data_IF_493716280469
#
_entry.id   IF_493716280469
#
_cell.length_a   1.000
_cell.length_b   1.000
_cell.length_c   1.000
_cell.angle_alpha   90.00
_cell.angle_beta   90.00
_cell.angle_gamma   90.00
#
_symmetry.space_group_name_H-M   'P 1'
#
loop_
_entity.id
_entity.type
_entity.pdbx_description
1 polymer ?
#
# COMPACT_ATOMS: atom_id res chain seq x y z
N UNK A 1 35.34 71.29 6.64
CA UNK A 1 34.21 71.59 5.28
C UNK A 1 34.74 70.75 4.35
N UNK A 2 33.87 69.69 4.04
CA UNK A 2 34.06 68.53 3.22
C UNK A 2 35.37 67.86 2.55
N UNK A 3 35.63 66.31 2.35
CA UNK A 3 34.45 65.10 2.08
C UNK A 3 35.41 63.91 2.50
N UNK A 4 35.08 62.89 3.16
CA UNK A 4 35.81 61.82 3.42
C UNK A 4 34.87 60.93 2.92
N UNK A 5 35.46 60.14 1.76
CA UNK A 5 34.10 58.97 1.38
C UNK A 5 35.33 57.78 1.69
N UNK A 6 34.73 56.95 2.48
CA UNK A 6 34.53 55.70 2.48
C UNK A 6 33.61 54.78 2.55
N UNK A 7 33.42 53.71 1.32
CA UNK A 7 33.08 52.30 1.51
C UNK A 7 32.32 51.97 2.38
N UNK A 8 31.32 51.15 1.81
CA UNK A 8 30.60 50.47 2.74
C UNK A 8 29.51 50.10 1.88
N UNK A 9 30.33 48.71 1.35
CA UNK A 9 29.89 47.73 0.51
C UNK A 9 28.89 46.83 1.78
N UNK A 10 27.84 47.18 1.61
CA UNK A 10 26.58 45.86 2.23
C UNK A 10 26.56 44.98 1.61
N UNK A 11 27.69 43.88 2.16
CA UNK A 11 27.73 42.62 2.40
C UNK A 11 26.51 41.79 3.01
N UNK A 12 25.19 42.32 2.80
CA UNK A 12 24.18 41.04 2.91
C UNK A 12 23.92 39.90 2.74
N UNK A 13 24.83 38.93 3.29
CA UNK A 13 24.63 37.81 2.95
C UNK A 13 23.27 37.23 3.93
N UNK A 14 22.44 37.32 2.44
CA UNK A 14 21.30 36.43 2.96
C UNK A 14 21.16 34.88 2.87
N UNK A 15 21.59 34.45 4.37
CA UNK A 15 21.94 32.77 4.66
C UNK A 15 20.19 32.12 4.20
N UNK A 16 20.12 32.41 3.07
CA UNK A 16 18.78 31.19 2.75
C UNK A 16 19.30 29.96 3.06
N UNK A 17 18.19 29.56 4.01
CA UNK A 17 18.14 28.09 4.73
C UNK A 17 17.99 26.93 3.84
N UNK A 18 18.86 26.91 3.29
CA UNK A 18 18.46 25.79 2.18
C UNK A 18 17.82 24.85 3.08
N UNK A 19 16.75 24.55 2.90
CA UNK A 19 16.01 23.53 3.35
C UNK A 19 16.62 22.31 2.42
N UNK A 20 17.51 21.30 3.45
CA UNK A 20 18.58 20.00 2.93
C UNK A 20 17.31 18.87 2.57
N UNK A 21 17.03 18.77 1.17
CA UNK A 21 16.43 17.38 1.18
C UNK A 21 17.16 16.34 1.47
N UNK A 22 16.51 15.97 2.38
CA UNK A 22 16.68 14.80 3.39
C UNK A 22 15.87 13.00 2.70
N UNK A 23 16.89 12.21 2.80
CA UNK A 23 16.29 10.62 2.67
C UNK A 23 15.18 10.36 3.60
N UNK A 24 13.89 10.22 3.34
CA UNK A 24 12.76 9.24 4.48
C UNK A 24 13.41 7.75 4.21
N UNK A 25 13.16 7.01 5.17
CA UNK A 25 12.86 5.40 4.95
C UNK A 25 11.89 5.12 5.63
N UNK A 26 11.12 4.40 4.93
CA UNK A 26 9.62 4.00 5.75
C UNK A 26 9.80 2.10 5.50
N UNK A 27 9.86 1.52 6.50
CA UNK A 27 9.51 -0.02 6.19
C UNK A 27 7.75 -0.01 5.81
N UNK A 28 7.54 -1.01 4.97
CA UNK A 28 6.40 -1.14 4.33
C UNK A 28 6.30 -2.84 4.42
N UNK A 29 5.38 -3.48 5.37
CA UNK A 29 5.13 -4.92 5.21
C UNK A 29 4.40 -5.15 4.33
N UNK A 30 4.50 -5.63 2.93
CA UNK A 30 3.85 -6.62 1.91
C UNK A 30 3.18 -7.60 2.27
N UNK A 31 2.37 -7.55 2.32
CA UNK A 31 1.43 -9.04 2.70
C UNK A 31 1.47 -9.94 1.58
N UNK A 32 1.47 -11.36 2.10
CA UNK A 32 1.22 -12.18 0.17
C UNK A 32 0.03 -12.32 0.00
N UNK A 33 -1.11 -11.92 0.66
CA UNK A 33 -2.66 -11.53 -0.03
C UNK A 33 -2.31 -10.48 -1.23
N UNK A 34 -1.59 -9.61 -0.60
CA UNK A 34 -1.20 -8.69 -2.01
C UNK A 34 -0.49 -9.07 -3.00
N UNK A 35 0.72 -9.92 -2.91
CA UNK A 35 1.50 -10.33 -3.88
C UNK A 35 0.34 -11.35 -4.70
N UNK A 36 -0.26 -12.05 -4.26
CA UNK A 36 -1.17 -12.67 -5.15
C UNK A 36 -1.90 -12.27 -5.73
N UNK A 37 -2.58 -11.16 -5.78
CA UNK A 37 -3.21 -9.92 -6.30
C UNK A 37 -2.34 -9.57 -7.40
N UNK A 38 -1.49 -9.44 -7.39
CA UNK A 38 -0.30 -8.42 -8.32
C UNK A 38 -0.07 -9.62 -9.44
N UNK A 39 0.43 -11.00 -8.95
CA UNK A 39 0.09 -12.29 -9.14
C UNK A 39 -0.77 -12.57 -10.81
N UNK A 40 -2.29 -12.46 -9.83
CA UNK A 40 -3.56 -12.87 -10.15
C UNK A 40 -3.60 -11.71 -11.54
N UNK A 41 -3.94 -10.43 -11.15
CA UNK A 41 -3.76 -9.33 -12.40
C UNK A 41 -2.85 -9.53 -13.50
N UNK A 42 -1.79 -9.60 -13.33
CA UNK A 42 -0.24 -9.72 -14.34
C UNK A 42 -0.39 -11.20 -14.96
N UNK A 43 -0.62 -12.70 -14.20
CA UNK A 43 -0.62 -13.79 -14.99
C UNK A 43 -1.90 -14.54 -15.10
N UNK A 44 -2.65 -14.59 -13.49
CA UNK A 44 -3.87 -15.30 -13.94
C UNK A 44 -5.18 -15.01 -14.54
N UNK A 45 -4.83 -14.09 -15.82
CA UNK A 45 -5.87 -13.68 -16.42
C UNK A 45 -7.28 -14.63 -17.54
N UNK A 46 -6.59 -15.46 -17.33
CA UNK A 46 -7.90 -17.08 -17.81
C UNK A 46 -9.47 -17.32 -17.04
N UNK A 47 -10.22 -17.88 -17.35
CA UNK A 47 -11.45 -18.17 -17.20
C UNK A 47 -11.09 -19.03 -15.43
N UNK A 48 -12.32 -18.96 -14.46
CA UNK A 48 -11.82 -19.02 -12.91
C UNK A 48 -10.41 -18.76 -12.72
N UNK A 49 -9.33 -17.79 -13.12
CA UNK A 49 -8.25 -17.34 -12.81
C UNK A 49 -7.38 -18.17 -12.85
N UNK A 50 -7.08 -18.60 -13.81
CA UNK A 50 -6.27 -19.23 -14.56
C UNK A 50 -4.96 -19.23 -15.50
N UNK A 51 -4.01 -19.64 -15.52
CA UNK A 51 -2.84 -19.09 -16.07
C UNK A 51 -2.65 -20.11 -17.35
N UNK A 52 -2.69 -19.74 -18.55
CA UNK A 52 -2.10 -21.40 -19.94
C UNK A 52 -0.75 -20.57 -20.22
N UNK A 53 0.15 -21.11 -19.03
CA UNK A 53 1.67 -20.62 -19.35
C UNK A 53 2.42 -21.33 -20.77
N UNK A 54 1.53 -22.29 -21.65
CA UNK A 54 2.19 -22.86 -22.46
C UNK A 54 1.37 -24.28 -22.82
N UNK A 55 1.16 -23.85 -24.55
CA UNK A 55 0.44 -24.31 -25.41
C UNK A 55 1.41 -25.01 -26.05
N UNK A 56 1.57 -26.04 -26.76
CA UNK A 56 2.34 -26.39 -28.16
C UNK A 56 1.32 -25.91 -29.70
N UNK A 57 2.30 -25.95 -30.61
CA UNK A 57 1.62 -25.29 -31.67
C UNK A 57 0.48 -26.63 -32.80
N UNK A 58 0.91 -27.68 -32.17
CA UNK A 58 0.19 -28.92 -32.08
C UNK A 58 -0.92 -29.47 -31.61
N UNK A 59 -1.27 -28.80 -30.54
CA UNK A 59 -2.32 -28.72 -29.45
C UNK A 59 -2.17 -30.21 -28.62
N UNK A 60 -1.80 -30.91 -29.00
CA UNK A 60 -1.36 -32.14 -28.03
C UNK A 60 -0.34 -31.77 -26.60
N UNK A 61 -0.30 -30.47 -26.30
CA UNK A 61 0.64 -30.42 -25.10
C UNK A 61 0.11 -28.73 -24.43
N UNK A 62 0.26 -28.92 -23.34
CA UNK A 62 -0.29 -27.63 -22.55
C UNK A 62 -0.14 -27.53 -20.73
N UNK A 63 -0.02 -26.34 -20.43
CA UNK A 63 0.04 -26.56 -19.31
C UNK A 63 -0.23 -25.31 -18.60
N UNK A 64 -1.32 -25.40 -17.25
CA UNK A 64 -2.56 -24.56 -17.13
C UNK A 64 -2.03 -24.66 -15.59
N UNK A 65 -1.92 -23.31 -14.66
CA UNK A 65 -2.20 -23.35 -13.66
C UNK A 65 -3.47 -22.58 -13.06
N UNK A 66 -3.36 -22.54 -11.56
CA UNK A 66 -4.77 -22.11 -11.08
C UNK A 66 -4.50 -22.13 -9.44
N UNK A 67 -5.24 -21.39 -8.59
CA UNK A 67 -5.17 -21.07 -7.49
C UNK A 67 -4.25 -20.73 -6.53
N UNK A 68 -2.97 -19.97 -7.25
CA UNK A 68 -1.35 -19.60 -6.79
C UNK A 68 -1.96 -19.02 -5.30
N UNK A 69 -0.91 -20.16 -4.30
CA UNK A 69 -1.48 -19.91 -2.73
C UNK A 69 0.22 -19.66 -2.26
N UNK A 70 0.19 -18.18 -1.80
CA UNK A 70 1.48 -17.51 -1.45
C UNK A 70 2.10 -17.58 0.06
N UNK A 71 3.06 -18.22 0.49
CA UNK A 71 3.98 -17.92 1.77
C UNK A 71 5.14 -18.06 1.97
N UNK A 72 5.89 -17.56 3.24
CA UNK A 72 7.15 -17.14 3.75
C UNK A 72 7.69 -18.42 3.74
N UNK A 73 8.87 -18.78 3.27
CA UNK A 73 9.47 -19.73 3.80
C UNK A 73 11.47 -19.78 3.87
N UNK A 74 12.01 -19.75 4.68
CA UNK A 74 13.36 -19.65 4.48
C UNK A 74 13.79 -18.51 3.98
N UNK A 75 13.10 -17.71 4.18
CA UNK A 75 13.91 -16.34 3.97
C UNK A 75 13.61 -15.85 1.89
N UNK A 76 12.55 -16.85 1.37
CA UNK A 76 12.02 -17.01 0.15
C UNK A 76 11.06 -16.72 0.10
N UNK A 77 10.21 -16.70 -0.84
CA UNK A 77 8.54 -16.81 -1.31
C UNK A 77 8.58 -18.21 -1.71
N UNK A 78 7.56 -18.79 -0.80
CA UNK A 78 6.86 -20.46 -1.84
C UNK A 78 5.71 -19.70 -2.59
N UNK A 79 5.28 -20.22 -3.45
CA UNK A 79 4.16 -20.02 -4.47
C UNK A 79 3.52 -21.46 -4.81
N UNK A 80 2.92 -21.88 -4.37
CA UNK A 80 1.77 -23.00 -5.20
C UNK A 80 1.17 -23.33 -5.58
N UNK A 81 0.61 -23.84 -6.77
CA UNK A 81 0.19 -23.96 -7.64
C UNK A 81 -0.84 -25.14 -8.16
N UNK A 82 -1.97 -25.02 -8.08
CA UNK A 82 -2.51 -26.41 -8.73
C UNK A 82 -2.28 -26.24 -10.30
N UNK A 83 -2.24 -27.81 -10.82
CA UNK A 83 -1.41 -27.82 -12.40
C UNK A 83 -2.11 -28.66 -12.65
N UNK A 84 -2.82 -27.99 -13.93
CA UNK A 84 -3.56 -29.17 -14.94
C UNK A 84 -2.69 -29.25 -16.43
N UNK A 85 -1.58 -30.30 -16.66
CA UNK A 85 -0.43 -30.25 -17.78
C UNK A 85 -0.84 -31.93 -18.28
N UNK A 86 -0.49 -31.63 -19.67
CA UNK A 86 -1.00 -32.69 -20.62
C UNK A 86 0.36 -32.48 -21.88
N UNK A 87 1.30 -33.29 -21.67
CA UNK A 87 2.12 -33.88 -22.54
C UNK A 87 1.83 -34.68 -23.49
N UNK A 88 2.13 -34.26 -24.97
CA UNK A 88 1.33 -35.73 -25.97
C UNK A 88 2.36 -35.06 -27.52
N UNK A 89 2.22 -36.44 -28.14
CA UNK A 89 2.94 -36.18 -29.65
C UNK A 89 1.86 -36.39 -30.56
N UNK A 90 1.86 -35.89 -31.99
CA UNK A 90 0.41 -36.03 -32.78
C UNK A 90 1.17 -37.41 -33.22
N UNK A 91 0.87 -38.23 -33.82
CA UNK A 91 0.74 -39.49 -34.15
C UNK A 91 -0.47 -39.74 -34.98
N UNK A 92 -0.63 -40.36 -36.25
CA UNK A 92 -1.60 -40.22 -37.62
C UNK A 92 -2.52 -39.63 -37.01
N UNK A 93 -2.74 -38.09 -37.04
CA UNK A 93 -3.59 -36.97 -36.85
C UNK A 93 -4.03 -36.64 -35.47
N UNK A 94 -4.24 -38.33 -34.60
CA UNK A 94 -4.51 -37.92 -33.25
C UNK A 94 -3.40 -37.61 -32.07
N UNK A 95 -3.66 -37.12 -31.07
CA UNK A 95 -2.50 -36.79 -29.88
C UNK A 95 -2.38 -37.52 -29.05
N UNK A 96 -1.46 -38.45 -29.60
CA UNK A 96 -1.15 -39.49 -28.05
C UNK A 96 -0.28 -38.66 -26.79
N UNK A 97 -0.72 -38.72 -25.69
CA UNK A 97 -0.67 -38.87 -24.53
C UNK A 97 0.64 -39.57 -23.66
N UNK A 98 1.90 -38.58 -23.53
CA UNK A 98 3.04 -39.45 -22.91
C UNK A 98 2.72 -39.14 -21.75
N UNK A 99 2.41 -38.18 -21.07
CA UNK A 99 2.53 -37.59 -19.80
C UNK A 99 1.74 -36.84 -19.32
N UNK A 100 0.37 -37.15 -18.53
CA UNK A 100 -0.45 -35.86 -17.69
C UNK A 100 -0.71 -35.84 -16.11
N UNK A 101 -0.38 -34.74 -15.84
CA UNK A 101 -0.55 -34.53 -14.68
C UNK A 101 -0.97 -33.67 -13.93
N UNK A 102 -1.74 -33.92 -13.09
CA UNK A 102 -2.32 -33.07 -12.02
C UNK A 102 -1.60 -32.93 -10.66
N UNK A 103 -1.59 -32.00 -10.30
CA UNK A 103 -1.35 -32.02 -8.73
C UNK A 103 -0.83 -30.34 -8.66
N UNK A 104 0.41 -30.39 -7.44
CA UNK A 104 0.96 -28.98 -7.46
C UNK A 104 2.18 -28.95 -7.97
N UNK A 105 2.34 -27.53 -8.35
CA UNK A 105 3.91 -26.53 -8.59
C UNK A 105 4.00 -26.19 -7.70
N UNK A 106 5.19 -26.26 -6.93
CA UNK A 106 5.92 -25.16 -5.82
C UNK A 106 7.17 -24.60 -6.73
N UNK A 107 7.01 -22.89 -6.04
CA UNK A 107 8.70 -22.52 -6.67
C UNK A 107 8.54 -21.74 -5.78
N UNK A 108 10.39 -21.72 -5.50
CA UNK A 108 10.64 -20.69 -4.05
C UNK A 108 11.35 -19.73 -5.19
N UNK A 109 11.19 -18.42 -4.79
CA UNK A 109 11.51 -17.40 -5.39
C UNK A 109 12.18 -16.32 -4.31
N UNK A 110 13.17 -15.41 -4.82
CA UNK A 110 14.00 -14.92 -3.97
C UNK A 110 13.84 -13.28 -4.81
N UNK A 111 13.40 -12.53 -3.76
CA UNK A 111 12.86 -10.74 -4.18
C UNK A 111 14.36 -10.51 -3.65
N UNK A 112 14.59 -9.89 -5.48
CA UNK A 112 15.43 -8.84 -5.68
C UNK A 112 15.24 -7.67 -6.01
N UNK A 113 15.82 -6.53 -5.88
CA UNK A 113 15.62 -5.48 -6.57
C UNK A 113 17.02 -4.86 -7.81
N UNK A 114 16.34 -4.22 -8.78
CA UNK A 114 17.26 -3.84 -9.87
C UNK A 114 18.21 -3.10 -9.36
N UNK A 115 19.44 -2.29 -10.29
CA UNK A 115 19.96 -1.67 -9.81
C UNK A 115 19.92 -0.15 -9.33
N UNK A 116 18.77 0.23 -9.62
CA UNK A 116 18.09 2.12 -9.52
C UNK A 116 17.11 1.73 -8.45
N UNK A 117 16.81 -0.10 -7.47
CA UNK A 117 15.74 0.14 -6.85
C UNK A 117 14.88 0.38 -7.01
N UNK A 118 14.31 0.36 -8.91
CA UNK A 118 13.16 1.05 -8.86
C UNK A 118 11.89 -0.07 -9.84
N UNK A 119 12.72 -1.49 -9.56
CA UNK A 119 11.55 -2.88 -10.09
C UNK A 119 12.32 -3.55 -8.94
N UNK A 120 11.21 -4.25 -8.03
CA UNK A 120 11.33 -5.16 -7.47
C UNK A 120 10.77 -6.83 -8.09
N UNK A 121 11.77 -7.65 -8.49
CA UNK A 121 11.59 -8.72 -9.40
C UNK A 121 11.80 -10.40 -8.11
N UNK A 122 10.90 -10.85 -8.76
CA UNK A 122 10.69 -12.50 -8.02
C UNK A 122 11.27 -14.20 -9.20
N UNK A 123 12.60 -13.79 -8.94
CA UNK A 123 13.47 -14.92 -9.46
C UNK A 123 13.14 -15.92 -9.11
N UNK A 124 12.48 -17.02 -10.09
CA UNK A 124 12.73 -18.53 -9.39
C UNK A 124 14.09 -19.15 -9.06
N UNK A 125 13.83 -19.95 -8.03
CA UNK A 125 15.14 -20.18 -7.72
C UNK A 125 15.08 -21.59 -7.65
N UNK A 126 14.26 -21.98 -7.20
CA UNK A 126 13.63 -23.66 -7.61
C UNK A 126 12.46 -23.99 -7.87
N UNK A 127 12.29 -24.93 -8.16
CA UNK A 127 10.85 -25.37 -9.29
C UNK A 127 10.72 -27.72 -8.39
N UNK A 128 9.20 -27.66 -8.01
CA UNK A 128 8.92 -28.50 -7.36
C UNK A 128 8.11 -29.05 -7.73
N UNK A 129 7.90 -30.67 -8.40
CA UNK A 129 6.51 -31.01 -8.73
C UNK A 129 6.04 -32.15 -7.85
N UNK A 130 4.78 -31.91 -7.60
CA UNK A 130 4.05 -32.67 -6.78
C UNK A 130 2.64 -33.71 -7.51
N UNK A 131 2.55 -35.18 -7.26
CA UNK A 131 1.34 -35.05 -7.47
C UNK A 131 0.31 -34.85 -6.72
N UNK A 132 -1.28 -34.97 -7.33
CA UNK A 132 -2.64 -34.87 -6.29
C UNK A 132 -2.63 -35.16 -4.73
N UNK A 133 -1.68 -36.46 -4.59
CA UNK A 133 -1.48 -36.81 -3.33
C UNK A 133 -0.23 -36.19 -2.22
N UNK A 134 -0.07 -35.19 -2.98
CA UNK A 134 1.61 -34.52 -2.21
C UNK A 134 2.68 -35.23 -2.62
N UNK A 135 2.91 -36.19 -3.18
CA UNK A 135 4.15 -37.29 -3.40
C UNK A 135 4.91 -36.74 -4.61
N UNK A 136 6.60 -36.08 -4.34
CA UNK A 136 7.25 -35.65 -5.15
C UNK A 136 7.40 -36.16 -6.96
N UNK A 137 7.46 -35.81 -7.43
CA UNK A 137 7.53 -36.22 -9.13
C UNK A 137 8.82 -35.84 -9.70
N UNK A 138 9.63 -37.28 -10.05
CA UNK A 138 11.23 -37.21 -9.87
C UNK A 138 10.53 -37.69 -11.42
N UNK A 139 10.49 -36.53 -12.61
CA UNK A 139 10.26 -37.33 -13.90
C UNK A 139 11.09 -35.82 -14.52
N UNK A 140 11.88 -36.46 -15.29
CA UNK A 140 13.44 -35.76 -15.65
C UNK A 140 12.54 -35.07 -16.53
N UNK A 141 12.14 -35.45 -17.98
CA UNK A 141 11.73 -34.49 -18.58
C UNK A 141 10.31 -33.02 -18.21
N UNK A 142 9.77 -33.65 -17.33
CA UNK A 142 9.01 -32.74 -16.01
C UNK A 142 9.61 -32.00 -15.85
N UNK A 143 10.72 -31.90 -15.19
CA UNK A 143 11.82 -30.86 -14.60
C UNK A 143 12.36 -30.05 -15.89
N UNK A 144 12.80 -30.51 -17.13
CA UNK A 144 13.52 -29.66 -18.30
C UNK A 144 12.46 -28.41 -18.53
N UNK A 145 11.49 -29.17 -18.61
CA UNK A 145 9.80 -27.91 -18.97
C UNK A 145 9.37 -26.99 -17.94
N UNK A 146 9.56 -28.07 -16.71
CA UNK A 146 9.76 -26.67 -15.32
C UNK A 146 10.64 -25.56 -15.27
N UNK A 147 11.60 -26.09 -15.88
CA UNK A 147 12.66 -25.24 -15.79
C UNK A 147 12.70 -23.90 -17.20
N UNK A 148 12.42 -24.36 -18.43
CA UNK A 148 12.48 -23.81 -19.43
C UNK A 148 11.16 -23.09 -19.42
N UNK A 149 9.98 -23.16 -19.14
CA UNK A 149 8.77 -22.79 -19.44
C UNK A 149 8.03 -22.03 -18.14
N UNK A 150 7.81 -22.69 -17.02
CA UNK A 150 7.18 -22.17 -15.83
C UNK A 150 8.10 -20.89 -15.54
N UNK A 151 8.76 -21.47 -14.93
CA UNK A 151 10.42 -20.76 -14.33
C UNK A 151 10.58 -19.30 -14.74
N UNK A 152 10.48 -19.08 -16.24
CA UNK A 152 10.80 -17.80 -16.70
C UNK A 152 9.04 -17.02 -16.93
N UNK A 153 7.93 -17.58 -16.57
CA UNK A 153 6.99 -16.85 -16.70
C UNK A 153 6.30 -16.47 -15.45
N UNK A 154 6.84 -17.57 -14.11
CA UNK A 154 6.39 -17.04 -12.87
C UNK A 154 7.70 -15.59 -12.39
N UNK A 155 8.85 -15.73 -12.86
CA UNK A 155 9.89 -14.79 -13.18
C UNK A 155 9.62 -13.66 -13.30
N UNK A 156 8.27 -13.67 -14.32
CA UNK A 156 8.26 -11.77 -15.07
C UNK A 156 7.47 -11.23 -14.20
N UNK A 157 7.20 -12.17 -12.71
CA UNK A 157 6.18 -10.78 -11.83
C UNK A 157 7.39 -9.95 -11.37
N UNK A 158 6.61 -8.65 -11.32
CA UNK A 158 7.29 -7.49 -11.38
C UNK A 158 6.14 -6.57 -10.31
N UNK A 159 7.31 -5.86 -9.42
CA UNK A 159 6.41 -4.63 -8.72
C UNK A 159 7.25 -3.67 -9.41
N UNK A 160 7.10 -2.62 -10.12
CA UNK A 160 7.29 -1.46 -10.95
C UNK A 160 7.00 -0.22 -10.42
N UNK A 161 7.87 0.84 -9.51
CA UNK A 161 7.49 2.08 -8.71
C UNK A 161 7.29 2.98 -9.89
N UNK A 162 8.01 3.05 -11.53
CA UNK A 162 7.83 3.58 -12.42
C UNK A 162 6.15 3.55 -12.92
N UNK A 163 5.91 2.43 -13.05
CA UNK A 163 4.49 2.32 -13.46
C UNK A 163 3.33 3.17 -11.96
N UNK A 164 3.61 3.36 -10.83
CA UNK A 164 3.01 3.67 -10.00
C UNK A 164 2.62 5.13 -9.33
N UNK A 165 3.89 5.80 -10.41
CA UNK A 165 4.05 7.30 -10.22
C UNK A 165 2.82 8.26 -10.22
N UNK A 166 2.59 8.25 -11.36
CA UNK A 166 1.68 8.67 -11.97
C UNK A 166 0.35 8.69 -11.00
N UNK A 167 -0.29 7.17 -11.02
CA UNK A 167 -1.06 7.00 -9.89
C UNK A 167 -1.04 7.81 -8.61
N UNK A 168 -0.22 7.79 -7.95
CA UNK A 168 0.17 8.05 -6.74
C UNK A 168 0.13 9.41 -6.65
N UNK A 169 0.88 10.10 -7.60
CA UNK A 169 0.69 11.44 -7.34
C UNK A 169 -0.68 12.03 -7.98
N UNK A 170 -0.98 11.54 -8.97
CA UNK A 170 -3.04 11.73 -8.64
C UNK A 170 -3.89 11.46 -7.80
N UNK A 171 -3.91 10.49 -6.99
CA UNK A 171 -4.08 10.28 -5.66
C UNK A 171 -4.06 11.42 -4.70
N UNK A 172 -2.92 11.38 -4.69
CA UNK A 172 -2.86 12.67 -3.20
C UNK A 172 -2.62 14.29 -3.17
N UNK A 173 -2.22 14.35 -5.07
CA UNK A 173 -2.26 15.81 -5.09
C UNK A 173 -3.99 17.06 -4.38
N UNK A 174 -4.73 16.03 -5.07
CA UNK A 174 -6.15 16.71 -4.34
C UNK A 174 -5.74 17.20 -2.84
N UNK A 175 -4.88 16.55 -1.87
CA UNK A 175 -5.14 16.38 -0.61
C UNK A 175 -3.66 17.40 0.60
N UNK A 176 -2.90 17.66 -0.87
CA UNK A 176 -1.79 18.09 -0.27
C UNK A 176 -1.72 19.88 -0.82
N UNK A 177 -1.57 21.22 -0.04
CA UNK A 177 -1.35 22.09 -0.35
C UNK A 177 -1.03 22.61 -1.35
N UNK A 178 -0.88 23.53 -2.25
CA UNK A 178 -0.78 23.68 -3.52
C UNK A 178 0.99 24.65 -3.55
N UNK A 179 1.16 25.24 -2.66
CA UNK A 179 2.75 25.31 -2.18
C UNK A 179 3.64 24.75 -2.11
N UNK A 180 2.94 22.80 -1.56
CA UNK A 180 3.65 21.49 -1.44
C UNK A 180 3.35 20.68 -2.48
N UNK A 181 2.97 21.14 -3.76
CA UNK A 181 2.76 20.46 -4.88
C UNK A 181 4.20 19.85 -6.16
N UNK A 182 4.41 20.89 -5.77
CA UNK A 182 6.11 20.24 -6.44
C UNK A 182 7.15 19.53 -5.61
N UNK A 183 7.08 19.73 -4.60
CA UNK A 183 7.69 19.07 -3.19
C UNK A 183 7.13 17.51 -3.50
N UNK A 184 5.65 17.23 -3.41
CA UNK A 184 5.19 15.86 -3.95
C UNK A 184 5.21 15.56 -5.05
N UNK A 185 5.76 16.04 -6.06
CA UNK A 185 5.92 15.45 -7.80
C UNK A 185 7.52 14.90 -7.46
N UNK A 186 8.45 15.83 -6.70
CA UNK A 186 10.03 15.15 -6.62
C UNK A 186 10.11 14.10 -5.48
N UNK A 187 9.03 14.14 -4.29
CA UNK A 187 8.94 13.04 -3.82
C UNK A 187 8.86 11.67 -4.10
N UNK A 188 7.61 11.42 -5.31
CA UNK A 188 7.37 10.68 -5.94
C UNK A 188 8.24 9.74 -7.12
N UNK A 189 8.64 10.87 -8.15
CA UNK A 189 9.53 10.50 -8.70
C UNK A 189 11.22 10.23 -8.23
N UNK A 190 11.35 10.70 -6.97
CA UNK A 190 12.64 10.25 -6.18
C UNK A 190 12.33 8.45 -4.73
N UNK A 191 11.21 7.72 -5.40
CA UNK A 191 10.64 6.92 -3.94
C UNK A 191 11.68 5.99 -5.36
N UNK A 192 11.97 4.43 -4.07
CA UNK A 192 12.85 3.51 -4.40
C UNK A 192 12.84 2.56 -3.29
N UNK A 193 13.00 1.70 -4.15
CA UNK A 193 13.11 0.46 -2.54
C UNK A 193 14.48 0.40 -2.86
N UNK A 194 14.62 0.62 -0.89
CA UNK A 194 16.19 0.49 -0.91
C UNK A 194 16.74 -0.90 -0.21
N UNK A 195 15.90 -1.40 0.36
CA UNK A 195 15.77 -2.97 1.01
C UNK A 195 14.73 -3.74 0.64
N UNK A 196 14.63 -5.07 0.92
CA UNK A 196 13.63 -6.25 0.63
C UNK A 196 14.04 -7.09 1.49
N UNK A 197 13.34 -7.86 2.38
CA UNK A 197 13.43 -9.03 3.35
C UNK A 197 12.10 -9.73 3.41
N UNK A 198 12.34 -11.20 3.43
CA UNK A 198 11.25 -12.23 3.45
C UNK A 198 11.17 -12.32 4.68
N UNK A 199 9.92 -12.39 5.43
CA UNK A 199 10.01 -13.29 6.46
C UNK A 199 8.75 -14.66 6.84
N UNK A 200 8.45 -14.94 7.73
CA UNK A 200 6.96 -15.90 7.41
C UNK A 200 5.78 -15.57 7.34
N UNK A 201 5.46 -13.88 7.17
CA UNK A 201 3.97 -13.77 7.38
C UNK A 201 3.80 -12.53 5.81
N UNK A 202 4.94 -11.73 5.51
CA UNK A 202 4.83 -10.87 4.67
C UNK A 202 6.18 -10.48 4.30
N UNK A 203 6.69 -9.50 3.27
CA UNK A 203 8.05 -8.52 2.72
C UNK A 203 7.65 -7.60 3.18
N UNK A 204 8.68 -7.49 4.08
CA UNK A 204 9.14 -5.93 4.48
C UNK A 204 10.07 -5.52 3.26
N UNK A 205 9.70 -4.27 2.80
CA UNK A 205 10.63 -3.79 2.20
C UNK A 205 10.62 -2.42 2.19
N UNK A 206 12.02 -1.82 2.32
CA UNK A 206 12.26 -0.41 3.03
C UNK A 206 12.20 0.43 1.55
N UNK A 207 11.28 1.34 1.82
CA UNK A 207 10.72 2.47 0.79
C UNK A 207 11.75 3.91 1.31
N UNK A 208 12.24 4.29 0.10
CA UNK A 208 13.25 5.57 0.32
C UNK A 208 12.58 6.42 -0.43
N UNK A 209 12.42 7.98 0.21
CA UNK A 209 12.06 8.88 -0.77
C UNK A 209 12.73 9.86 -0.37
N UNK A 210 12.97 10.81 -0.80
CA UNK A 210 13.75 12.20 -0.89
C UNK A 210 12.49 13.71 -0.90
N UNK A 211 12.51 13.81 0.55
CA UNK A 211 11.85 15.60 0.84
C UNK A 211 11.96 16.47 1.33
N UNK A 212 11.94 17.36 1.35
CA UNK A 212 12.59 18.30 2.16
C UNK A 212 11.51 18.42 3.42
N UNK A 213 12.17 17.67 4.72
CA UNK A 213 11.68 17.85 5.79
C UNK A 213 11.16 19.04 6.63
N UNK A 214 10.27 19.81 5.91
CA UNK A 214 10.31 20.66 7.32
C UNK A 214 9.55 20.39 8.56
N UNK A 215 10.76 21.15 9.67
CA UNK A 215 10.23 20.75 10.91
C UNK A 215 8.60 20.85 11.16
N UNK A 216 7.85 19.48 11.56
CA UNK A 216 6.43 19.62 11.37
C UNK A 216 5.98 21.67 12.66
N UNK A 217 5.34 21.82 11.91
CA UNK A 217 5.34 23.22 11.63
C UNK A 217 4.52 23.62 13.65
N UNK A 218 5.85 24.11 14.56
CA UNK A 218 5.27 24.06 15.66
C UNK A 218 4.63 25.48 16.48
N UNK A 219 4.23 25.72 15.47
CA UNK A 219 3.18 27.07 15.67
C UNK A 219 1.93 26.31 16.18
N UNK A 220 1.48 27.11 17.17
CA UNK A 220 -0.11 27.04 17.24
C UNK A 220 -0.71 27.43 16.19
N UNK A 221 -1.70 26.60 15.70
CA UNK A 221 -2.79 27.45 14.39
C UNK A 221 -3.83 27.84 15.63
N UNK A 222 -4.08 28.98 15.41
CA UNK A 222 -5.20 28.97 16.51
C UNK A 222 -6.71 28.19 16.44
N UNK A 223 -7.60 28.11 17.64
CA UNK A 223 -8.86 27.30 17.24
C UNK A 223 -9.60 28.13 16.45
N UNK A 224 -10.41 27.30 16.05
CA UNK A 224 -11.46 27.85 15.26
C UNK A 224 -12.76 28.37 16.06
N UNK A 225 -12.62 29.78 14.79
CA UNK A 225 -13.80 30.71 15.31
C UNK A 225 -15.84 30.20 15.38
N UNK A 226 -15.95 30.67 16.28
CA UNK A 226 -17.62 30.23 16.44
C UNK A 226 -18.22 30.22 14.93
N UNK A 227 -17.97 31.14 13.89
CA UNK A 227 -18.42 30.73 12.61
C UNK A 227 -18.10 30.01 11.67
N UNK A 228 -16.09 29.24 11.94
CA UNK A 228 -15.82 28.32 11.76
C UNK A 228 -16.08 26.22 12.53
N UNK A 229 -16.57 26.72 13.60
CA UNK A 229 -17.22 25.92 14.60
C UNK A 229 -18.44 25.49 13.94
N UNK A 230 -19.24 26.25 13.68
CA UNK A 230 -20.77 26.30 12.96
C UNK A 230 -20.94 25.13 12.07
N UNK A 231 -19.50 25.67 10.81
CA UNK A 231 -19.53 25.27 9.46
C UNK A 231 -19.48 23.84 9.66
N UNK A 232 -18.32 23.60 10.70
CA UNK A 232 -17.77 22.26 10.73
C UNK A 232 -18.71 21.08 11.19
N UNK A 233 -19.27 21.73 11.87
CA UNK A 233 -20.48 20.47 12.71
C UNK A 233 -21.36 20.25 11.63
N UNK A 234 -22.00 21.64 10.66
CA UNK A 234 -22.75 20.74 9.92
C UNK A 234 -22.13 19.32 8.68
N UNK A 235 -20.82 20.07 8.48
CA UNK A 235 -20.02 19.20 7.44
C UNK A 235 -19.81 17.87 8.20
N UNK A 236 -19.54 18.09 9.95
CA UNK A 236 -19.37 16.41 10.34
C UNK A 236 -20.20 15.73 10.68
N UNK A 237 -21.68 16.67 11.25
CA UNK A 237 -23.00 15.92 11.00
C UNK A 237 -23.30 14.92 9.17
N UNK A 238 -23.21 15.44 8.50
CA UNK A 238 -23.29 14.53 7.42
C UNK A 238 -22.11 13.65 7.16
N UNK A 239 -21.39 13.67 7.51
CA UNK A 239 -20.03 13.06 7.06
C UNK A 239 -20.59 11.77 8.43
N UNK A 240 -21.03 11.77 9.51
CA UNK A 240 -21.03 10.80 10.53
C UNK A 240 -22.13 10.07 10.31
N UNK A 241 -23.22 11.23 10.06
CA UNK A 241 -24.45 10.01 9.67
C UNK A 241 -24.26 8.85 8.18
N UNK A 242 -23.40 9.60 7.12
CA UNK A 242 -23.82 8.84 6.23
C UNK A 242 -22.37 7.41 6.34
N UNK A 243 -21.74 7.73 7.46
CA UNK A 243 -20.92 7.02 7.71
C UNK A 243 -21.26 6.11 8.66
N UNK A 244 -22.37 6.35 9.71
CA UNK A 244 -22.82 5.03 10.10
C UNK A 244 -24.18 4.69 9.34
N UNK A 245 -24.96 4.91 8.71
CA UNK A 245 -25.61 4.32 7.48
C UNK A 245 -24.74 3.52 6.56
N UNK A 246 -23.52 3.81 5.99
CA UNK A 246 -22.37 2.61 5.73
C UNK A 246 -22.16 1.58 6.55
N UNK A 247 -21.87 2.29 8.17
CA UNK A 247 -21.44 1.12 8.85
C UNK A 247 -22.76 0.28 9.27
N UNK A 248 -23.84 0.25 9.21
CA UNK A 248 -25.38 -0.24 9.24
C UNK A 248 -25.35 -1.20 8.19
N UNK A 249 -25.16 -0.80 7.05
CA UNK A 249 -25.24 -1.76 5.80
C UNK A 249 -23.93 -3.03 5.41
N UNK A 250 -22.76 -2.63 6.03
CA UNK A 250 -21.85 -3.67 6.30
C UNK A 250 -22.39 -5.24 6.13
N UNK A 251 -22.46 -6.20 5.03
CA UNK A 251 -22.61 -7.71 5.16
C UNK A 251 -22.16 -8.21 6.33
N UNK A 252 -22.18 -7.76 7.48
CA UNK A 252 -21.60 -8.65 8.66
C UNK A 252 -22.26 -9.64 9.05
N UNK A 253 -21.91 -10.82 9.45
CA UNK A 253 -22.43 -11.82 10.19
C UNK A 253 -22.56 -11.77 11.57
N UNK A 254 -23.89 -12.56 12.09
CA UNK A 254 -24.35 -12.34 13.48
C UNK A 254 -23.61 -12.22 14.42
N UNK A 255 -22.14 -13.05 14.39
CA UNK A 255 -20.62 -13.15 15.23
C UNK A 255 -20.37 -11.89 15.45
N UNK A 256 -20.96 -10.84 14.11
CA UNK A 256 -20.04 -9.19 14.22
C UNK A 256 -20.48 -8.46 14.93
N UNK A 257 -21.83 -8.48 15.27
CA UNK A 257 -22.39 -7.59 16.14
C UNK A 257 -21.38 -6.79 16.84
N UNK A 258 -20.83 -7.32 17.86
CA UNK A 258 -19.53 -6.47 18.57
C UNK A 258 -18.47 -5.04 17.46
N UNK A 259 -18.51 -5.95 16.32
CA UNK A 259 -17.80 -5.24 15.88
C UNK A 259 -18.50 -3.95 15.07
N UNK A 260 -19.57 -3.97 14.67
CA UNK A 260 -20.14 -2.71 14.19
C UNK A 260 -20.46 -2.01 15.38
N UNK A 261 -20.61 -2.36 16.83
CA UNK A 261 -20.54 -1.24 18.37
C UNK A 261 -19.18 -0.64 18.26
N UNK A 262 -18.61 -1.31 18.10
CA UNK A 262 -17.29 -1.00 18.08
C UNK A 262 -16.91 0.29 17.25
N UNK A 263 -17.26 -0.25 16.26
CA UNK A 263 -17.01 0.97 15.03
C UNK A 263 -18.25 2.23 14.81
N UNK A 264 -19.22 1.97 15.83
CA UNK A 264 -20.15 3.23 16.11
C UNK A 264 -19.06 3.65 17.04
N UNK A 265 -19.01 3.56 18.12
CA UNK A 265 -18.29 3.61 19.35
C UNK A 265 -16.83 4.89 19.32
N UNK A 266 -16.42 4.35 18.03
CA UNK A 266 -14.64 4.82 17.46
C UNK A 266 -14.96 6.34 16.90
N UNK A 267 -16.32 6.14 15.83
CA UNK A 267 -17.06 6.94 15.27
C UNK A 267 -17.57 8.24 16.10
N UNK A 268 -18.33 7.89 17.18
CA UNK A 268 -18.58 9.01 18.11
C UNK A 268 -17.30 9.78 18.56
N UNK A 269 -16.51 8.44 19.38
CA UNK A 269 -15.15 9.07 19.82
C UNK A 269 -14.38 9.66 19.02
N UNK A 270 -14.43 9.85 18.07
CA UNK A 270 -13.76 10.69 17.45
C UNK A 270 -14.78 12.29 17.01
N UNK A 271 -16.35 12.36 16.88
CA UNK A 271 -16.37 13.59 17.12
C UNK A 271 -16.32 14.34 18.29
N UNK A 272 -15.91 13.39 19.36
CA UNK A 272 -15.71 14.48 20.71
C UNK A 272 -14.06 14.42 20.63
N UNK A 273 -13.04 13.66 20.23
CA UNK A 273 -11.75 14.16 19.98
C UNK A 273 -11.64 15.44 19.35
N UNK A 274 -12.18 15.34 17.80
CA UNK A 274 -12.00 16.47 16.96
C UNK A 274 -12.67 17.62 17.56
N UNK A 275 -13.85 17.45 18.49
CA UNK A 275 -14.30 19.19 18.82
C UNK A 275 -13.40 19.39 19.84
N UNK A 276 -12.83 18.39 20.46
CA UNK A 276 -11.49 19.23 21.56
C UNK A 276 -10.44 19.80 20.82
N UNK A 277 -10.63 19.45 19.40
CA UNK A 277 -8.53 19.26 18.95
C UNK A 277 -9.16 20.51 17.94
N UNK A 278 -10.52 20.74 17.88
CA UNK A 278 -10.84 22.65 17.43
C UNK A 278 -10.90 23.75 17.82
N UNK A 279 -11.35 23.47 19.12
CA UNK A 279 -11.87 24.60 20.20
C UNK A 279 -10.81 24.96 20.91
N UNK A 280 -9.97 24.13 21.40
CA UNK A 280 -8.97 24.59 22.74
C UNK A 280 -7.18 24.50 22.31
N UNK A 281 -6.91 25.24 22.96
CA UNK A 281 -5.59 24.74 22.99
C UNK A 281 -4.75 23.85 23.53
N UNK A 282 -3.98 23.02 22.61
CA UNK A 282 -3.39 21.80 23.25
C UNK A 282 -1.86 21.58 23.54
N UNK A 283 -1.03 21.55 24.69
CA UNK A 283 0.55 20.98 24.45
C UNK A 283 0.47 19.90 23.72
N UNK A 284 1.47 19.98 22.99
CA UNK A 284 1.58 19.08 21.98
C UNK A 284 1.83 17.79 22.54
N UNK A 285 2.27 17.27 23.65
CA UNK A 285 2.39 15.97 24.00
C UNK A 285 0.94 15.49 25.11
N UNK A 286 -0.35 16.37 24.68
CA UNK A 286 -1.25 15.91 25.06
C UNK A 286 -2.46 16.43 23.64
N UNK A 287 -2.42 15.98 22.61
CA UNK A 287 -3.29 16.68 21.13
C UNK A 287 -3.98 15.34 21.60
N UNK A 288 -5.43 15.86 21.64
CA UNK A 288 -6.46 14.71 21.62
C UNK A 288 -7.09 13.84 20.10
N UNK A 289 -6.56 14.53 19.16
CA UNK A 289 -6.54 14.04 18.05
C UNK A 289 -5.69 12.90 18.07
N UNK A 290 -4.12 13.29 18.30
CA UNK A 290 -3.32 11.90 18.12
C UNK A 290 -3.50 11.14 19.22
N UNK A 291 -3.64 11.51 20.39
CA UNK A 291 -4.65 10.78 20.86
C UNK A 291 -5.34 9.56 20.96
N UNK A 292 -6.86 10.35 20.42
CA UNK A 292 -7.92 9.34 19.95
C UNK A 292 -6.94 8.17 18.72
N UNK A 293 -6.33 8.82 17.63
CA UNK A 293 -5.89 8.15 16.71
C UNK A 293 -5.35 7.12 17.13
N UNK A 294 -4.19 7.24 18.08
CA UNK A 294 -3.32 6.31 18.09
C UNK A 294 -4.19 5.08 19.56
N UNK A 295 -5.23 5.57 20.34
CA UNK A 295 -6.39 4.33 20.82
C UNK A 295 -6.85 4.19 20.21
N UNK A 296 -7.64 4.64 18.92
CA UNK A 296 -8.60 4.00 18.50
C UNK A 296 -8.15 3.18 17.15
N UNK A 297 -7.02 3.14 17.25
CA UNK A 297 -6.40 2.29 16.33
C UNK A 297 -6.31 0.60 16.71
N UNK A 298 -5.91 0.49 17.95
CA UNK A 298 -5.84 -0.32 18.57
C UNK A 298 -7.28 -1.44 18.84
N UNK A 299 -8.13 -0.43 18.50
CA UNK A 299 -9.59 -0.94 18.06
C UNK A 299 -10.14 -1.93 16.97
N UNK A 300 -9.25 -1.00 15.92
CA UNK A 300 -9.59 -0.76 14.55
C UNK A 300 -8.85 -1.84 13.98
N UNK A 301 -7.87 -1.96 13.80
CA UNK A 301 -6.74 -2.81 13.20
C UNK A 301 -6.98 -3.98 13.82
N UNK A 302 -7.52 -4.56 14.59
CA UNK A 302 -7.90 -5.80 14.50
C UNK A 302 -9.01 -6.64 13.35
N UNK A 303 -10.09 -5.37 14.30
CA UNK A 303 -11.36 -5.69 13.60
C UNK A 303 -11.16 -5.97 11.65
N UNK A 304 -10.90 -4.60 11.72
CA UNK A 304 -10.13 -4.62 9.52
C UNK A 304 -9.36 -6.28 9.21
N UNK A 305 -8.86 -6.48 10.35
CA UNK A 305 -8.12 -7.94 9.85
C UNK A 305 -9.16 -9.07 9.84
N UNK A 306 -9.82 -8.77 10.85
CA UNK A 306 -11.18 -9.97 10.78
C UNK A 306 -11.74 -9.87 9.33
N UNK A 307 -12.24 -8.47 9.51
CA UNK A 307 -13.14 -8.28 7.95
C UNK A 307 -12.50 -8.79 6.50
N UNK A 308 -11.17 -8.53 6.67
CA UNK A 308 -10.36 -8.61 5.57
C UNK A 308 -10.41 -10.23 5.67
N UNK A 309 -9.88 -11.48 6.62
CA UNK A 309 -10.03 -12.36 6.46
C UNK A 309 -11.68 -13.01 5.68
N UNK A 310 -12.48 -12.09 5.72
CA UNK A 310 -13.90 -12.93 5.00
C UNK A 310 -14.27 -12.22 3.67
N UNK A 311 -13.45 -11.49 3.34
CA UNK A 311 -13.56 -10.76 2.17
C UNK A 311 -12.91 -11.56 0.98
N UNK A 312 -13.85 -12.30 -0.05
CA UNK A 312 -12.80 -12.53 -1.32
C UNK A 312 -12.03 -11.66 -2.40
N UNK A 313 -10.79 -12.23 -2.16
CA UNK A 313 -10.02 -11.49 -3.38
C UNK A 313 -9.35 -10.42 -2.80
N UNK A 314 -9.59 -9.39 -3.99
CA UNK A 314 -8.90 -7.40 -4.17
C UNK A 314 -9.12 -7.14 -3.32
N UNK A 315 -10.70 -7.39 -2.50
CA UNK A 315 -11.41 -6.43 -1.13
C UNK A 315 -10.82 -6.39 -0.26
N UNK A 316 -10.34 -8.19 0.31
CA UNK A 316 -9.87 -8.25 1.63
C UNK A 316 -8.22 -7.67 1.83
N UNK A 317 -7.48 -7.65 0.36
CA UNK A 317 -6.42 -7.31 0.66
C UNK A 317 -5.85 -5.62 0.25
N UNK A 318 -6.92 -5.18 0.04
CA UNK A 318 -6.85 -4.06 0.21
C UNK A 318 -7.38 -2.89 1.37
N UNK A 319 -8.27 -3.98 2.28
CA UNK A 319 -8.40 -3.92 4.11
C UNK A 319 -6.78 -3.79 4.15
N UNK A 320 -6.33 -5.24 3.99
CA UNK A 320 -4.68 -5.55 4.95
C UNK A 320 -3.94 -4.84 4.34
N UNK A 321 -3.58 -4.09 3.08
CA UNK A 321 -3.08 -3.03 3.32
C UNK A 321 -2.99 -1.37 3.75
N UNK A 322 -3.96 -1.14 3.94
CA UNK A 322 -4.49 -0.34 4.75
C UNK A 322 -4.29 -0.42 6.12
N UNK A 323 -4.53 -1.52 6.59
CA UNK A 323 -3.85 -1.93 8.25
C UNK A 323 -2.48 -1.99 8.21
N UNK A 324 -1.85 -2.58 7.46
CA UNK A 324 -0.50 -2.36 6.95
C UNK A 324 0.60 -0.97 7.23
N UNK A 325 -0.39 -0.35 5.94
CA UNK A 325 0.13 1.02 6.17
C UNK A 325 0.05 1.90 7.54
N UNK A 326 -0.99 1.58 8.35
CA UNK A 326 -1.42 2.13 9.28
C UNK A 326 -0.74 1.93 10.64
N UNK A 327 -0.48 0.44 10.99
CA UNK A 327 0.10 -0.03 12.11
C UNK A 327 1.40 0.25 11.99
N UNK A 328 2.10 1.97 11.37
CA UNK A 328 3.49 2.40 11.37
C UNK A 328 3.06 3.43 11.25
N UNK A 329 2.23 3.98 12.27
CA UNK A 329 1.56 5.10 12.04
C UNK A 329 2.06 6.42 12.65
N UNK A 330 3.16 6.00 12.90
CA UNK A 330 4.45 7.47 13.24
C UNK A 330 5.60 7.28 12.40
N UNK A 331 5.38 6.22 11.16
CA UNK A 331 5.94 6.03 9.98
C UNK A 331 4.98 7.13 8.54
N UNK A 332 3.46 6.93 9.11
CA UNK A 332 2.95 7.84 8.31
C UNK A 332 3.02 9.04 8.70
N UNK A 333 3.14 9.94 9.89
CA UNK A 333 3.28 11.10 10.02
C UNK A 333 4.81 11.25 9.31
N UNK A 334 5.83 10.73 9.41
CA UNK A 334 7.09 10.80 8.46
C UNK A 334 7.03 11.20 7.62
N UNK A 335 5.67 10.27 6.79
CA UNK A 335 5.24 10.30 5.64
C UNK A 335 4.81 11.79 4.87
N UNK A 336 3.24 11.97 5.90
CA UNK A 336 2.82 13.25 5.60
C UNK A 336 3.59 14.85 6.26
N UNK A 337 4.13 14.69 7.16
CA UNK A 337 5.19 15.74 7.76
C UNK A 337 5.29 16.80 6.44
N UNK A 338 6.27 16.08 5.55
CA UNK A 338 6.91 16.99 5.09
C UNK A 338 6.11 17.90 3.88
N UNK A 339 4.85 17.59 3.67
CA UNK A 339 3.87 17.92 2.93
C UNK A 339 2.76 18.73 3.23
N UNK A 340 2.88 18.85 4.82
CA UNK A 340 1.86 19.82 5.49
C UNK A 340 0.62 18.77 5.96
N UNK A 341 1.23 17.42 6.29
CA UNK A 341 0.14 16.72 6.50
C UNK A 341 0.74 16.47 7.76
N UNK A 342 -0.47 16.73 9.26
CA UNK A 342 0.16 16.26 10.38
C UNK A 342 -1.55 15.75 10.78
N UNK A 343 -1.09 14.68 11.40
CA UNK A 343 -1.68 14.04 12.70
C UNK A 343 -1.62 14.76 13.97
N UNK A 344 -2.78 15.55 13.49
CA UNK A 344 -2.42 16.81 15.05
C UNK A 344 -3.42 17.35 15.21
N UNK A 345 -4.31 18.37 15.95
CA UNK A 345 -5.62 19.14 16.14
C UNK A 345 -5.16 20.57 15.70
N UNK A 346 -3.73 20.74 14.99
CA UNK A 346 -2.99 21.77 14.59
C UNK A 346 -3.27 21.28 12.84
N UNK A 347 -2.77 20.17 12.85
CA UNK A 347 -3.58 19.89 10.87
C UNK A 347 -4.88 19.68 10.54
N UNK A 348 -5.82 19.14 11.96
CA UNK A 348 -6.71 18.88 11.39
C UNK A 348 -7.70 20.57 11.38
N UNK A 349 -7.06 21.77 12.13
CA UNK A 349 -7.62 22.98 11.69
C UNK A 349 -7.17 23.76 10.91
N UNK A 350 -6.41 23.20 10.17
CA UNK A 350 -5.58 23.48 8.99
C UNK A 350 -6.46 23.03 7.31
N UNK A 351 -6.90 21.70 7.84
CA UNK A 351 -8.04 21.01 6.59
C UNK A 351 -9.21 21.52 6.69
N UNK A 352 -9.54 21.82 8.18
CA UNK A 352 -10.85 22.23 8.26
C UNK A 352 -11.13 23.25 7.28
N UNK A 353 -10.56 24.37 7.45
CA UNK A 353 -9.92 25.69 6.73
C UNK A 353 -9.88 25.81 5.56
N UNK A 354 -9.06 24.46 5.11
CA UNK A 354 -9.34 24.63 3.33
C UNK A 354 -10.66 24.07 2.98
N UNK A 355 -11.29 22.91 3.87
CA UNK A 355 -12.09 22.49 2.96
C UNK A 355 -13.78 23.54 3.26
N UNK A 356 -13.48 24.45 4.54
CA UNK A 356 -14.22 25.13 4.68
C UNK A 356 -14.20 26.25 3.30
N UNK A 357 -13.23 26.70 2.91
CA UNK A 357 -12.96 27.74 1.92
C UNK A 357 -13.13 26.58 0.44
N UNK A 358 -13.12 25.84 0.22
CA UNK A 358 -13.04 25.16 -0.86
C UNK A 358 -14.82 25.06 -1.22
N UNK A 359 -15.69 24.47 -0.24
CA UNK A 359 -16.62 24.45 -0.32
C UNK A 359 -17.92 25.75 -0.48
N UNK A 360 -17.06 26.76 0.45
CA UNK A 360 -17.49 27.76 -0.10
C UNK A 360 -17.14 29.34 -1.38
N UNK A 361 -16.19 28.39 -2.18
CA UNK A 361 -15.70 28.52 -3.60
C UNK A 361 -17.04 28.61 -4.56
N UNK A 362 -17.21 26.39 -4.08
CA UNK A 362 -18.40 26.26 -4.88
C UNK A 362 -19.81 26.60 -5.15
N UNK A 363 -20.18 27.24 -4.40
CA UNK A 363 -21.60 27.90 -3.97
C UNK A 363 -21.45 29.47 -4.14
N UNK A 364 -20.54 29.75 -5.09
CA UNK A 364 -19.88 31.40 -5.52
C UNK A 364 -20.57 30.79 -7.51
#
# INVERSE_FOLDING_TARGET
MFIFRPLLISLGLLISANTLAREVNVTVPLDYGLIRNVLISQLFTGEGQSARLWKDGKECSFLDLSNPQIAGQNGQIKIDNDVHAKFGAKMGGKCMTLVKWNGILETLQKPTLDKTGTVLSFPVTSTNAFDSKGQKLDIAQLQDLLQQVVAPKLADLKIDLNKSRDDIIKTLLPYVPAEDSEQLHDAVNSLRFNGVKVDDKNILLNLGFKANVKPADTHPVDALSADELLQWQTIWQDWQASLEKGIDQLPLTNEMAANRDTLHNVLQNAGTAFEQGLTVDHEKDHDPVRQFINESWDQLAPLLRSVSQQLPGAESLRYLTLIAATDLMYEVESIGSPFGLEISANGLRKIVRSYIKHNAGQAS
#
